data_IF_711971404625
#
_entry.id   IF_711971404625
#
_cell.length_a   1.000
_cell.length_b   1.000
_cell.length_c   1.000
_cell.angle_alpha   90.00
_cell.angle_beta   90.00
_cell.angle_gamma   90.00
#
_symmetry.space_group_name_H-M   'P 1'
#
loop_
_entity.id
_entity.type
_entity.pdbx_description
1 polymer ?
#
# COMPACT_ATOMS: atom_id res chain seq x y z
N UNK A 1 16.45 23.93 7.84
CA UNK A 1 16.29 22.29 8.05
C UNK A 1 16.94 22.15 9.55
N UNK A 2 16.05 21.71 10.53
CA UNK A 2 16.55 21.51 11.75
C UNK A 2 15.97 20.58 12.72
N UNK A 3 14.73 19.48 11.65
CA UNK A 3 13.94 18.39 12.79
C UNK A 3 15.02 17.20 12.02
N UNK A 4 16.15 17.17 11.22
CA UNK A 4 16.97 15.67 11.40
C UNK A 4 18.17 16.07 12.39
N UNK A 5 18.13 17.45 12.87
CA UNK A 5 19.22 17.50 14.27
C UNK A 5 18.30 16.80 15.69
N UNK A 6 16.92 17.25 15.54
CA UNK A 6 16.01 16.35 16.89
C UNK A 6 15.73 14.95 16.87
N UNK A 7 15.92 14.50 15.73
CA UNK A 7 15.61 12.83 15.94
C UNK A 7 16.74 11.97 14.77
N UNK A 8 16.64 10.90 15.89
CA UNK A 8 17.56 9.61 15.47
C UNK A 8 16.98 8.94 14.03
N UNK A 9 18.64 9.17 12.91
CA UNK A 9 18.06 8.54 11.88
C UNK A 9 17.09 7.32 11.41
N UNK A 10 16.88 6.62 12.17
CA UNK A 10 16.16 5.12 12.69
C UNK A 10 14.57 5.88 13.13
N UNK A 11 14.54 6.48 14.28
CA UNK A 11 13.35 7.13 14.17
C UNK A 11 12.73 7.79 13.48
N UNK A 12 13.59 8.65 12.74
CA UNK A 12 12.56 8.71 11.14
C UNK A 12 12.20 8.09 10.05
N UNK A 13 12.86 6.85 9.96
CA UNK A 13 12.79 5.97 9.17
C UNK A 13 11.25 5.14 10.23
N UNK A 14 11.24 4.99 10.97
CA UNK A 14 10.16 4.28 11.63
C UNK A 14 8.63 4.87 12.26
N UNK A 15 8.74 6.20 11.66
CA UNK A 15 8.15 7.30 11.55
C UNK A 15 7.47 7.36 10.24
N UNK A 16 8.09 6.92 9.35
CA UNK A 16 7.62 7.13 7.94
C UNK A 16 6.98 5.92 8.05
N UNK A 17 7.14 4.90 8.15
CA UNK A 17 6.63 3.46 8.19
C UNK A 17 5.34 2.96 9.03
N UNK A 18 5.33 3.95 10.11
CA UNK A 18 3.95 4.18 10.69
C UNK A 18 2.68 4.97 10.14
N UNK A 19 2.79 5.83 9.20
CA UNK A 19 2.29 7.05 8.72
C UNK A 19 2.13 5.87 7.34
N UNK A 20 2.38 5.04 6.80
CA UNK A 20 2.47 4.70 5.83
C UNK A 20 0.95 3.74 5.98
N UNK A 21 1.41 2.96 7.18
CA UNK A 21 0.42 1.78 7.81
C UNK A 21 -1.07 2.17 8.02
N UNK A 22 -0.59 3.87 8.65
CA UNK A 22 -2.05 3.85 9.51
C UNK A 22 -2.67 4.80 8.10
N UNK A 23 -2.31 5.53 6.74
CA UNK A 23 -2.90 5.63 5.65
C UNK A 23 -3.62 4.28 5.16
N UNK A 24 -2.82 3.61 5.23
CA UNK A 24 -3.04 2.24 4.56
C UNK A 24 -4.76 1.58 5.66
N UNK A 25 -4.51 1.97 6.65
CA UNK A 25 -5.65 1.54 7.69
C UNK A 25 -7.05 2.23 7.60
N UNK A 26 -6.60 3.52 7.32
CA UNK A 26 -7.63 4.70 6.76
C UNK A 26 -8.33 4.34 5.62
N UNK A 27 -7.31 4.20 4.52
CA UNK A 27 -7.85 3.92 3.05
C UNK A 27 -9.51 2.84 2.83
N UNK A 28 -8.57 1.80 4.19
CA UNK A 28 -9.77 0.91 4.88
C UNK A 28 -10.73 0.78 5.19
N UNK A 29 -10.89 2.08 5.85
CA UNK A 29 -12.13 1.99 6.95
C UNK A 29 -11.71 1.86 7.87
N UNK A 30 -10.56 1.12 8.42
CA UNK A 30 -10.65 0.64 9.91
C UNK A 30 -10.05 1.68 10.81
N UNK A 31 -10.83 2.44 11.46
CA UNK A 31 -10.55 4.05 12.37
C UNK A 31 -10.03 3.24 13.98
N UNK A 32 -10.37 2.33 14.25
CA UNK A 32 -10.47 1.67 15.46
C UNK A 32 -8.92 1.14 15.22
N UNK A 33 -8.39 0.42 14.29
CA UNK A 33 -7.21 0.01 14.54
C UNK A 33 -5.80 1.22 13.81
N UNK A 34 -6.81 2.19 12.99
CA UNK A 34 -5.38 3.22 12.76
C UNK A 34 -5.21 3.83 14.12
N UNK A 35 -6.36 4.12 15.14
CA UNK A 35 -5.90 5.38 16.15
C UNK A 35 -5.28 3.97 16.98
N UNK A 36 -5.12 3.02 17.66
CA UNK A 36 -4.31 1.60 18.14
C UNK A 36 -2.86 2.17 17.38
N UNK A 37 -2.68 1.60 16.41
CA UNK A 37 -1.16 2.13 15.78
C UNK A 37 -0.43 3.24 15.85
N UNK A 38 -1.39 4.50 15.83
CA UNK A 38 -1.17 6.23 16.05
C UNK A 38 -0.36 5.84 17.53
N UNK A 39 -0.98 5.31 18.17
CA UNK A 39 -0.95 5.51 19.93
C UNK A 39 0.84 4.87 20.30
N UNK A 40 0.71 3.19 19.28
CA UNK A 40 1.54 1.97 19.46
C UNK A 40 2.37 2.80 18.80
N UNK A 41 2.29 3.39 17.24
CA UNK A 41 3.73 4.28 16.51
C UNK A 41 3.71 5.13 17.42
N UNK A 42 3.63 6.04 18.02
CA UNK A 42 4.16 7.54 18.54
C UNK A 42 5.16 7.05 20.03
N UNK A 43 4.59 5.80 20.46
CA UNK A 43 5.24 4.55 21.72
C UNK A 43 6.66 4.54 21.16
N UNK A 44 6.73 3.76 19.99
CA UNK A 44 7.84 3.54 19.64
C UNK A 44 8.76 4.36 19.15
N UNK A 45 8.57 5.75 18.45
CA UNK A 45 8.58 6.60 18.06
C UNK A 45 9.63 7.32 19.12
N UNK A 46 9.20 7.34 20.16
CA UNK A 46 9.67 7.71 21.33
C UNK A 46 10.92 6.64 22.41
N UNK A 47 10.59 5.39 21.77
CA UNK A 47 11.50 4.60 22.64
C UNK A 47 12.83 4.58 21.79
N UNK A 48 12.53 4.47 20.18
CA UNK A 48 13.68 4.56 19.76
C UNK A 48 14.77 5.45 19.73
N UNK A 49 14.25 6.82 19.86
CA UNK A 49 14.87 7.95 19.34
C UNK A 49 15.49 7.85 21.34
N UNK A 50 14.78 7.52 22.31
CA UNK A 50 15.63 7.72 23.36
C UNK A 50 16.76 6.05 23.89
N UNK A 51 16.72 5.34 22.79
CA UNK A 51 17.18 3.80 22.59
C UNK A 51 19.15 5.04 21.86
N UNK A 52 18.47 5.27 21.10
CA UNK A 52 19.80 5.93 19.81
C UNK A 52 20.73 6.93 20.47
N UNK A 53 19.73 7.90 21.80
CA UNK A 53 20.57 9.05 22.92
C UNK A 53 21.54 7.98 23.69
N UNK A 54 21.47 6.58 23.91
CA UNK A 54 22.20 6.53 24.86
C UNK A 54 23.21 5.10 23.72
N UNK A 55 23.61 5.73 22.92
CA UNK A 55 24.94 4.99 21.95
C UNK A 55 24.32 3.66 21.20
N UNK A 56 22.82 3.15 21.38
CA UNK A 56 22.57 2.04 21.38
C UNK A 56 21.91 1.89 19.89
N UNK A 57 22.58 2.89 19.32
CA UNK A 57 22.45 3.07 17.35
C UNK A 57 22.16 1.47 16.94
N UNK A 58 23.09 0.79 17.01
CA UNK A 58 22.88 -1.12 16.45
C UNK A 58 22.06 -1.46 16.50
N UNK A 59 21.37 -1.38 17.86
CA UNK A 59 19.92 -2.01 18.45
C UNK A 59 18.47 -1.46 17.38
N UNK A 60 18.77 0.01 17.48
CA UNK A 60 18.07 0.67 16.98
C UNK A 60 17.82 0.44 15.60
N UNK A 61 18.47 0.34 14.58
CA UNK A 61 18.65 -0.37 12.94
C UNK A 61 18.10 -1.44 12.76
N UNK A 62 18.41 -2.41 14.00
CA UNK A 62 17.92 -3.85 13.57
C UNK A 62 16.38 -4.16 14.14
N UNK A 63 16.13 -3.52 15.16
CA UNK A 63 14.45 -3.27 15.22
C UNK A 63 13.99 -2.78 13.83
N UNK A 64 14.63 -1.89 13.24
CA UNK A 64 13.74 -1.31 11.74
C UNK A 64 13.70 -1.85 10.97
N UNK A 65 15.55 -2.84 10.67
CA UNK A 65 15.40 -3.57 9.61
C UNK A 65 14.38 -4.73 9.74
N UNK A 66 13.99 -5.14 10.80
CA UNK A 66 12.75 -6.14 10.58
C UNK A 66 11.75 -6.14 10.44
N UNK A 67 10.90 -5.41 9.91
CA UNK A 67 9.70 -5.11 9.33
C UNK A 67 9.95 -5.32 7.52
N UNK A 68 11.00 -4.66 7.12
CA UNK A 68 11.60 -4.90 5.83
C UNK A 68 12.16 -6.43 5.33
N UNK A 69 12.66 -6.97 6.60
CA UNK A 69 13.00 -8.39 6.07
C UNK A 69 11.85 -9.11 6.25
N UNK A 70 10.97 -9.25 7.22
CA UNK A 70 10.01 -10.43 7.38
C UNK A 70 9.00 -9.60 5.95
N UNK A 71 8.85 -8.37 5.39
CA UNK A 71 8.12 -8.68 3.88
C UNK A 71 8.70 -8.81 2.72
N UNK A 72 10.13 -9.00 3.07
CA UNK A 72 10.50 -9.35 1.78
C UNK A 72 10.95 -10.95 1.71
N UNK A 73 10.90 -11.78 2.81
CA UNK A 73 10.78 -12.67 2.94
C UNK A 73 9.31 -13.63 2.74
N UNK A 74 8.55 -12.89 3.33
CA UNK A 74 6.91 -12.78 2.83
C UNK A 74 6.44 -13.38 1.30
N UNK A 75 6.87 -11.88 0.95
CA UNK A 75 7.36 -11.76 -0.73
C UNK A 75 7.81 -12.40 -1.54
N UNK A 76 8.77 -13.32 -1.24
CA UNK A 76 9.96 -14.26 -2.17
C UNK A 76 8.86 -15.38 -1.48
N UNK A 77 8.25 -16.16 -0.30
CA UNK A 77 7.34 -16.98 -0.23
C UNK A 77 6.09 -16.89 -1.02
N UNK A 78 5.39 -16.02 -1.11
CA UNK A 78 3.91 -16.09 -2.08
C UNK A 78 4.53 -16.19 -3.63
N UNK A 79 5.75 -15.58 -3.88
CA UNK A 79 6.06 -15.62 -4.93
C UNK A 79 6.81 -17.09 -5.61
N UNK A 80 7.11 -17.66 -4.69
CA UNK A 80 7.32 -19.13 -4.67
C UNK A 80 6.13 -20.42 -4.66
N UNK A 81 5.23 -19.49 -3.75
CA UNK A 81 3.49 -20.63 -3.51
C UNK A 81 3.01 -20.48 -5.50
N UNK A 82 3.31 -18.61 -5.56
CA UNK A 82 2.43 -18.54 -7.23
C UNK A 82 0.98 -18.14 -6.69
N UNK A 83 0.85 -17.66 -5.63
CA UNK A 83 -0.42 -16.82 -5.03
C UNK A 83 -0.98 -15.92 -5.89
N UNK A 84 -0.20 -15.20 -6.46
CA UNK A 84 -0.17 -13.98 -7.34
C UNK A 84 -0.70 -14.60 -8.41
N UNK A 85 -0.34 -15.38 -9.15
CA UNK A 85 -0.89 -16.26 -10.17
C UNK A 85 -2.60 -16.67 -9.81
N UNK A 86 -2.52 -17.10 -8.74
CA UNK A 86 -4.30 -17.72 -8.92
C UNK A 86 -5.04 -16.01 -8.49
N UNK A 87 -4.42 -15.27 -7.49
CA UNK A 87 -4.78 -13.88 -7.37
C UNK A 87 -5.60 -13.58 -8.50
N UNK A 88 -4.47 -13.47 -9.74
CA UNK A 88 -4.88 -12.67 -11.08
C UNK A 88 -6.20 -13.60 -11.79
N UNK A 89 -6.04 -15.03 -12.19
CA UNK A 89 -7.28 -15.67 -12.51
C UNK A 89 -8.62 -15.11 -11.65
N UNK A 90 -8.36 -15.15 -10.42
CA UNK A 90 -10.09 -14.43 -9.39
C UNK A 90 -10.41 -13.56 -10.02
N UNK A 91 -9.27 -12.14 -10.39
CA UNK A 91 -9.53 -10.76 -10.28
C UNK A 91 -10.05 -11.10 -11.97
N UNK A 92 -9.64 -11.84 -12.96
CA UNK A 92 -10.11 -11.91 -14.09
C UNK A 92 -11.19 -12.33 -14.39
N UNK A 93 -11.69 -13.25 -14.16
CA UNK A 93 -12.34 -14.03 -13.46
C UNK A 93 -14.12 -13.01 -13.52
N UNK A 94 -13.67 -12.41 -11.93
CA UNK A 94 -14.38 -10.71 -12.04
C UNK A 94 -14.72 -9.88 -12.68
N UNK A 95 -13.63 -9.51 -13.44
CA UNK A 95 -14.30 -8.80 -15.31
C UNK A 95 -14.78 -9.53 -16.06
N UNK A 96 -14.20 -10.77 -15.98
CA UNK A 96 -15.30 -11.59 -17.01
C UNK A 96 -16.62 -11.25 -17.14
N UNK A 97 -17.31 -10.87 -16.09
CA UNK A 97 -19.08 -10.34 -15.88
C UNK A 97 -19.41 -9.29 -16.89
N UNK A 98 -18.43 -8.51 -17.50
CA UNK A 98 -18.21 -7.58 -18.40
C UNK A 98 -18.06 -7.72 -19.95
N UNK A 99 -17.25 -9.06 -19.94
CA UNK A 99 -17.39 -9.83 -21.02
C UNK A 99 -18.28 -10.00 -22.10
N UNK A 100 -19.07 -9.23 -22.26
CA UNK A 100 -20.30 -9.22 -23.42
C UNK A 100 -20.18 -10.04 -24.18
N UNK A 101 -20.44 -11.56 -24.64
CA UNK A 101 -20.51 -12.30 -25.36
C UNK A 101 -21.71 -11.28 -26.19
N UNK A 102 -21.21 -10.70 -27.38
CA UNK A 102 -22.43 -10.22 -28.24
C UNK A 102 -21.86 -9.64 -29.44
N UNK A 103 -21.96 -10.37 -30.21
CA UNK A 103 -22.77 -10.12 -31.58
C UNK A 103 -24.11 -10.19 -32.02
N UNK A 104 -25.10 -9.92 -31.20
CA UNK A 104 -26.41 -9.58 -31.45
C UNK A 104 -26.81 -8.24 -30.58
N UNK A 105 -26.90 -7.39 -29.95
CA UNK A 105 -26.97 -6.66 -29.18
C UNK A 105 -25.83 -5.32 -28.86
N UNK A 106 -24.86 -5.20 -29.66
CA UNK A 106 -23.83 -4.21 -29.99
C UNK A 106 -24.48 -2.90 -29.97
N UNK A 107 -25.12 -2.69 -30.74
CA UNK A 107 -25.73 -1.73 -31.03
C UNK A 107 -26.87 -0.87 -30.16
N UNK A 108 -27.22 -1.36 -28.60
CA UNK A 108 -27.68 -1.01 -27.58
C UNK A 108 -26.56 -0.71 -26.52
N UNK A 109 -25.81 -0.58 -26.88
CA UNK A 109 -24.50 -0.68 -25.57
C UNK A 109 -23.70 0.32 -25.78
N UNK A 110 -23.29 0.54 -27.08
CA UNK A 110 -22.62 1.69 -28.32
C UNK A 110 -23.62 3.06 -27.77
N UNK A 111 -24.49 3.10 -28.31
CA UNK A 111 -25.50 3.85 -27.55
C UNK A 111 -25.71 4.45 -26.48
N UNK A 112 -25.50 3.79 -25.36
CA UNK A 112 -25.73 4.34 -24.17
C UNK A 112 -24.37 5.09 -23.67
N UNK A 113 -23.04 4.05 -24.23
CA UNK A 113 -21.71 4.50 -23.88
C UNK A 113 -21.16 6.27 -24.48
N UNK A 114 -21.84 6.18 -25.60
CA UNK A 114 -22.15 7.60 -26.14
C UNK A 114 -22.62 8.51 -25.37
N UNK A 115 -23.70 8.40 -24.36
CA UNK A 115 -24.46 9.39 -24.07
C UNK A 115 -23.55 9.94 -22.50
N UNK A 116 -22.82 8.46 -22.04
CA UNK A 116 -21.98 8.79 -20.51
C UNK A 116 -20.42 9.36 -20.85
N UNK A 117 -19.98 9.10 -22.51
CA UNK A 117 -18.65 9.51 -22.76
C UNK A 117 -18.53 11.01 -23.00
N UNK A 118 -19.58 11.93 -23.09
CA UNK A 118 -19.98 13.07 -23.14
C UNK A 118 -19.16 13.73 -22.14
N UNK A 119 -18.69 13.32 -21.19
CA UNK A 119 -18.18 13.97 -19.54
C UNK A 119 -16.90 13.84 -18.88
N UNK A 120 -16.17 12.59 -19.66
CA UNK A 120 -14.97 12.36 -19.27
C UNK A 120 -13.92 12.29 -20.28
N UNK A 121 -12.84 13.29 -19.87
CA UNK A 121 -11.48 13.27 -21.05
C UNK A 121 -10.66 11.86 -20.49
N UNK A 122 -11.05 10.75 -21.22
CA UNK A 122 -9.68 9.31 -21.28
C UNK A 122 -8.56 10.17 -21.97
N UNK A 123 -7.48 10.67 -21.56
CA UNK A 123 -6.01 10.25 -21.99
C UNK A 123 -5.90 8.93 -22.72
N UNK A 124 -5.44 8.89 -24.26
CA UNK A 124 -4.96 8.16 -25.09
C UNK A 124 -3.40 7.98 -24.78
N UNK A 125 -2.62 7.28 -24.45
CA UNK A 125 -1.49 7.17 -24.80
C UNK A 125 -0.97 5.58 -24.81
N UNK A 126 -1.11 5.36 -26.05
CA UNK A 126 -0.27 4.40 -26.64
C UNK A 126 0.40 4.67 -27.96
N UNK A 127 1.52 4.76 -27.57
CA UNK A 127 2.60 4.64 -28.89
C UNK A 127 3.72 3.80 -28.63
N UNK A 128 3.57 3.22 -29.41
CA UNK A 128 4.68 1.91 -29.85
C UNK A 128 4.70 0.94 -28.99
#
# INVERSE_FOLDING_TARGET
>A
MRFIDLLCPPALLYLLYIVVHIGLDLSFGMWATAVMKVIMGLAGVIILDALCSVDLGVVSWAIVATPFIMVALATSISLGLGIDRQAAKIVKEGFSGLTYDNSKNRDKVVTTLKDDAGALPLSQDSTY
#
